data_IF_593656760462
#
_entry.id   IF_593656760462
#
_cell.length_a   1.000
_cell.length_b   1.000
_cell.length_c   1.000
_cell.angle_alpha   90.00
_cell.angle_beta   90.00
_cell.angle_gamma   90.00
#
_symmetry.space_group_name_H-M   'P 1'
#
loop_
_entity.id
_entity.type
_entity.pdbx_description
1 polymer ?
#
# COMPACT_ATOMS: atom_id res chain seq x y z
N UNK A 1 6.25 68.61 -5.70
CA UNK A 1 5.31 68.15 -5.68
C UNK A 1 4.84 66.81 -6.55
N UNK A 2 5.66 66.14 -6.89
CA UNK A 2 5.35 65.32 -7.72
C UNK A 2 6.04 63.43 -6.90
N UNK A 3 7.11 63.96 -6.20
CA UNK A 3 7.50 62.55 -5.43
C UNK A 3 7.11 62.20 -4.02
N UNK A 4 6.33 63.18 -3.31
CA UNK A 4 5.20 62.22 -2.40
C UNK A 4 4.01 61.84 -2.56
N UNK A 5 3.78 61.80 -4.67
CA UNK A 5 2.55 60.74 -4.97
C UNK A 5 3.54 59.65 -4.88
N UNK A 6 4.12 59.68 -5.65
CA UNK A 6 5.30 57.89 -6.33
C UNK A 6 5.33 57.18 -5.04
N UNK A 7 5.59 57.83 -3.42
CA UNK A 7 6.00 56.51 -2.25
C UNK A 7 4.70 56.20 -1.90
N UNK A 8 3.63 56.85 -2.40
CA UNK A 8 2.15 56.79 -1.58
C UNK A 8 1.56 55.45 -2.35
N UNK A 9 1.98 55.52 -3.72
CA UNK A 9 1.55 54.45 -4.90
C UNK A 9 2.40 52.91 -4.14
N UNK A 10 3.81 53.26 -3.91
CA UNK A 10 4.58 51.76 -3.86
C UNK A 10 3.61 51.05 -2.27
N UNK A 11 4.02 51.96 -1.08
CA UNK A 11 3.16 51.49 0.02
C UNK A 11 1.63 50.89 -0.36
N UNK A 12 0.89 51.21 -1.33
CA UNK A 12 -0.79 50.26 -1.39
C UNK A 12 -0.24 49.47 -2.32
N UNK A 13 0.85 49.44 -3.04
CA UNK A 13 0.98 47.98 -3.94
C UNK A 13 1.43 47.17 -3.39
N UNK A 14 2.56 47.56 -1.83
CA UNK A 14 2.66 46.55 -1.24
C UNK A 14 1.92 46.17 -0.09
N UNK A 15 0.98 46.99 0.00
CA UNK A 15 -0.13 46.22 0.64
C UNK A 15 -1.32 45.53 0.03
N UNK A 16 -1.17 46.11 -0.93
CA UNK A 16 -2.47 45.07 -1.96
C UNK A 16 -1.54 43.99 -2.02
N UNK A 17 -0.34 43.73 -2.68
CA UNK A 17 0.22 42.43 -2.39
C UNK A 17 0.53 41.86 -1.19
N UNK A 18 0.02 42.28 -0.31
CA UNK A 18 0.56 41.86 1.19
C UNK A 18 -0.85 41.22 1.71
N UNK A 19 -2.11 41.77 0.81
CA UNK A 19 -3.78 41.60 1.03
C UNK A 19 -3.68 40.46 -0.12
N UNK A 20 -3.20 40.30 -0.98
CA UNK A 20 -3.41 38.92 -2.20
C UNK A 20 -2.47 38.11 -1.39
N UNK A 21 -1.82 37.87 -0.70
CA UNK A 21 -1.23 36.27 -0.14
C UNK A 21 -1.71 36.11 1.09
N UNK A 22 -3.15 36.25 1.04
CA UNK A 22 -4.02 35.50 2.39
C UNK A 22 -4.78 35.25 1.80
N UNK A 23 -5.16 33.74 2.01
CA UNK A 23 -6.43 32.75 1.48
C UNK A 23 -5.80 32.70 -0.06
N UNK A 24 -4.64 31.59 -0.43
CA UNK A 24 -5.22 30.33 -1.77
C UNK A 24 -6.18 29.78 -0.85
N UNK A 25 -7.47 29.95 -1.13
CA UNK A 25 -8.24 28.79 -1.12
C UNK A 25 -7.57 27.64 -2.04
N UNK A 26 -6.98 26.98 -2.02
CA UNK A 26 -6.31 25.52 -2.79
C UNK A 26 -7.56 24.61 -2.94
N UNK A 27 -8.36 24.57 -3.87
CA UNK A 27 -9.38 23.74 -4.57
C UNK A 27 -8.36 22.55 -3.89
N UNK A 28 -9.11 22.01 -2.50
CA UNK A 28 -8.81 20.69 -2.03
C UNK A 28 -8.89 19.70 -3.04
N UNK A 29 -9.42 19.75 -4.16
CA UNK A 29 -9.62 18.68 -5.08
C UNK A 29 -8.72 18.37 -6.40
N UNK A 30 -7.47 19.11 -6.04
CA UNK A 30 -6.26 18.64 -6.82
C UNK A 30 -4.98 18.27 -5.75
N UNK A 31 -5.14 18.21 -4.73
CA UNK A 31 -4.06 17.76 -3.98
C UNK A 31 -2.76 18.12 -3.68
N UNK A 32 -2.90 19.51 -4.82
CA UNK A 32 -1.55 19.83 -5.01
C UNK A 32 -1.46 21.59 -4.81
N UNK A 33 -0.35 21.76 -3.74
CA UNK A 33 -0.16 23.45 -3.26
C UNK A 33 1.09 23.55 -4.06
N UNK A 34 0.92 24.87 -4.28
CA UNK A 34 1.90 25.98 -4.09
C UNK A 34 2.58 26.26 -3.29
N UNK A 35 3.81 26.03 -3.10
CA UNK A 35 4.10 26.89 -1.56
C UNK A 35 5.11 28.01 -2.39
N UNK A 36 5.96 29.00 -1.78
CA UNK A 36 6.72 29.40 -1.88
C UNK A 36 8.42 29.06 -2.34
N UNK A 37 8.40 27.54 -2.20
CA UNK A 37 9.82 26.86 -2.03
C UNK A 37 9.18 25.31 -3.58
N UNK A 38 8.38 25.56 -3.97
CA UNK A 38 8.00 24.96 -4.99
C UNK A 38 6.09 23.70 -5.01
N UNK A 39 6.35 23.22 -6.21
CA UNK A 39 5.47 22.21 -5.87
C UNK A 39 5.09 21.13 -5.38
N UNK A 40 3.91 20.95 -4.06
CA UNK A 40 4.03 20.15 -3.12
C UNK A 40 2.88 19.42 -3.86
N UNK A 41 2.83 17.82 -3.87
CA UNK A 41 1.71 17.21 -4.82
C UNK A 41 1.40 16.00 -3.23
N UNK A 42 0.35 16.64 -2.85
CA UNK A 42 0.60 15.38 -1.38
C UNK A 42 -0.18 13.57 -2.32
N UNK A 43 -0.33 13.75 -3.55
CA UNK A 43 -1.06 12.21 -3.92
C UNK A 43 0.32 11.78 -3.98
N UNK A 44 1.83 12.26 -3.76
CA UNK A 44 2.56 11.01 -3.61
C UNK A 44 3.29 10.58 -2.37
N UNK A 45 2.07 11.24 -1.28
CA UNK A 45 2.04 10.94 0.13
C UNK A 45 0.54 9.89 0.17
N UNK A 46 0.03 9.91 -0.88
CA UNK A 46 -1.08 8.96 -0.72
C UNK A 46 -0.77 7.44 -1.83
N UNK A 47 -2.11 6.54 -1.66
CA UNK A 47 -1.77 5.76 -2.83
C UNK A 47 -3.91 5.70 -3.00
N UNK A 48 -4.06 5.53 -4.06
CA UNK A 48 -5.40 5.72 -4.89
C UNK A 48 -6.07 4.69 -4.26
N UNK A 49 -5.65 3.53 -4.01
CA UNK A 49 -6.74 1.70 -3.49
C UNK A 49 -6.58 1.79 -1.96
N UNK A 50 -5.66 2.37 -1.21
CA UNK A 50 -5.09 1.39 0.37
C UNK A 50 -4.41 2.59 1.11
N UNK A 51 -4.56 2.79 2.39
CA UNK A 51 -3.85 3.57 2.92
C UNK A 51 -2.35 3.65 2.80
N UNK A 52 -1.90 4.80 2.49
CA UNK A 52 -0.23 4.47 2.31
C UNK A 52 0.74 4.45 3.46
N UNK A 53 -0.16 4.61 4.82
CA UNK A 53 0.51 4.65 5.83
C UNK A 53 -0.76 3.81 6.97
N UNK A 54 -0.26 2.27 7.52
CA UNK A 54 -1.01 1.26 7.94
C UNK A 54 -0.50 1.17 8.49
N UNK A 55 -0.82 0.35 10.32
CA UNK A 55 -0.74 -0.22 11.30
C UNK A 55 0.20 1.03 12.29
N UNK A 56 0.37 2.26 12.24
CA UNK A 56 1.52 2.81 12.68
C UNK A 56 0.43 2.71 14.60
N UNK A 57 1.77 2.48 15.20
CA UNK A 57 1.23 2.39 16.83
C UNK A 57 0.73 3.57 17.21
N UNK A 58 -0.03 3.49 18.18
CA UNK A 58 0.76 4.77 18.88
C UNK A 58 1.78 5.15 19.77
N UNK A 59 1.88 6.35 19.43
CA UNK A 59 3.31 6.68 20.68
C UNK A 59 3.34 6.93 22.03
N UNK A 60 1.97 6.72 22.73
CA UNK A 60 1.72 6.30 23.84
C UNK A 60 1.68 4.69 24.10
N UNK A 61 2.84 4.44 24.87
CA UNK A 61 2.49 2.83 24.68
C UNK A 61 1.49 2.04 25.55
N UNK A 62 0.77 3.32 26.50
CA UNK A 62 -0.28 2.51 27.13
C UNK A 62 -2.05 2.31 26.41
N UNK A 63 -1.79 3.41 24.95
CA UNK A 63 -2.78 2.86 23.95
C UNK A 63 -2.18 2.12 23.17
N UNK A 64 -3.17 0.91 23.41
CA UNK A 64 -2.94 -0.25 22.09
C UNK A 64 -3.70 0.21 21.36
N UNK A 65 -3.63 0.81 20.55
CA UNK A 65 -4.13 1.35 19.31
C UNK A 65 -3.14 1.75 18.15
N UNK A 66 -3.85 1.26 16.79
CA UNK A 66 -3.11 1.34 16.00
C UNK A 66 -3.46 2.33 14.72
N UNK A 67 -3.24 3.58 13.77
CA UNK A 67 -3.20 4.38 13.03
C UNK A 67 -3.69 4.00 11.58
N UNK A 68 -4.82 4.46 10.42
CA UNK A 68 -4.23 4.44 9.03
C UNK A 68 -4.58 5.51 8.55
N UNK A 69 -3.69 6.02 7.73
CA UNK A 69 -3.55 7.28 6.64
C UNK A 69 -3.33 7.12 5.46
N UNK A 70 -3.98 7.94 4.66
CA UNK A 70 -3.47 8.04 3.38
C UNK A 70 -3.91 9.91 2.63
N UNK A 71 -2.85 10.53 2.60
CA UNK A 71 -2.73 11.62 1.89
C UNK A 71 -3.70 11.69 0.44
N UNK A 72 -4.70 12.55 0.59
CA UNK A 72 -5.43 13.32 -0.81
C UNK A 72 -6.72 11.79 -1.34
N UNK A 73 -6.60 10.92 -1.60
CA UNK A 73 -7.06 9.67 -1.48
C UNK A 73 -7.99 9.35 -0.64
N UNK A 74 -9.17 9.22 -0.55
CA UNK A 74 -9.82 8.33 0.64
C UNK A 74 -9.74 6.55 0.03
N UNK A 75 -9.97 6.28 1.65
CA UNK A 75 -10.59 4.73 1.44
C UNK A 75 -11.55 4.16 2.17
N UNK A 76 -11.42 3.03 1.85
CA UNK A 76 -12.60 2.36 2.74
C UNK A 76 -12.29 0.96 3.34
N UNK A 77 -12.14 0.83 4.53
CA UNK A 77 -11.86 0.11 5.55
C UNK A 77 -12.62 -0.45 6.91
N UNK A 78 -13.52 -1.58 6.80
CA UNK A 78 -14.64 -1.84 7.94
C UNK A 78 -15.54 -0.80 7.95
N UNK A 79 -15.99 0.24 9.35
CA UNK A 79 -16.05 1.18 9.68
C UNK A 79 -16.09 2.45 8.68
N UNK A 80 -14.57 2.31 8.48
CA UNK A 80 -13.87 3.99 7.69
C UNK A 80 -14.63 3.64 6.08
N UNK A 81 -15.29 5.28 6.43
CA UNK A 81 -16.10 5.11 4.30
C UNK A 81 -15.51 7.00 4.00
N UNK A 82 -15.07 6.82 2.83
CA UNK A 82 -14.72 7.69 2.81
C UNK A 82 -12.87 8.66 3.35
N UNK A 83 -12.68 7.70 4.13
CA UNK A 83 -11.53 7.67 4.89
C UNK A 83 -10.37 8.73 4.68
N UNK A 84 -10.00 9.95 5.29
CA UNK A 84 -8.33 10.03 5.31
C UNK A 84 -7.95 9.30 6.31
N UNK A 85 -8.11 8.85 7.33
CA UNK A 85 -7.85 8.46 8.18
C UNK A 85 -8.77 7.62 9.71
N UNK A 86 -7.83 6.58 9.70
CA UNK A 86 -8.52 5.34 10.45
C UNK A 86 -8.09 4.93 12.01
N UNK A 87 -8.60 4.83 13.06
CA UNK A 87 -8.55 4.08 14.54
C UNK A 87 -8.78 2.96 14.33
N UNK A 88 -7.82 1.93 14.95
CA UNK A 88 -8.25 0.30 15.45
C UNK A 88 -7.81 0.24 16.97
N UNK A 89 -8.37 -0.03 18.09
CA UNK A 89 -8.32 -0.08 19.51
C UNK A 89 -7.91 -1.85 18.84
N UNK A 90 -6.48 -1.69 20.09
CA UNK A 90 -6.25 -3.47 19.92
C UNK A 90 -6.52 -4.03 21.48
N UNK A 91 -7.48 -5.34 21.24
CA UNK A 91 -7.51 -6.38 20.87
C UNK A 91 -8.15 -5.99 19.39
N UNK A 92 -9.72 -4.97 19.57
CA UNK A 92 -10.62 -5.35 18.43
C UNK A 92 -10.25 -5.19 17.10
N UNK A 93 -10.67 -5.68 15.84
CA UNK A 93 -10.65 -5.75 14.58
C UNK A 93 -11.00 -4.81 13.92
N UNK A 94 -12.01 -3.97 14.46
CA UNK A 94 -12.80 -2.83 14.14
C UNK A 94 -12.13 -1.66 13.69
N UNK A 95 -12.07 -1.26 12.63
CA UNK A 95 -11.66 0.56 12.00
C UNK A 95 -13.10 1.48 12.87
N UNK A 96 -12.17 2.53 12.90
CA UNK A 96 -13.20 3.81 13.44
C UNK A 96 -12.80 4.60 12.74
N UNK A 97 -13.82 5.48 12.23
CA UNK A 97 -13.70 6.62 11.64
C UNK A 97 -12.70 7.95 11.57
N UNK A 98 -11.49 8.53 11.54
CA UNK A 98 -10.98 9.64 12.48
C UNK A 98 -11.60 11.23 11.05
N UNK A 99 -11.42 10.90 10.42
CA UNK A 99 -11.45 12.00 9.33
C UNK A 99 -11.70 11.30 7.90
N UNK A 100 -12.48 12.14 7.24
CA UNK A 100 -12.60 11.94 5.89
C UNK A 100 -11.51 13.07 5.18
N UNK A 101 -11.44 13.05 3.64
CA UNK A 101 -11.06 14.10 2.62
C UNK A 101 -12.02 15.24 2.75
N UNK A 102 -13.65 15.76 3.17
CA UNK A 102 -13.92 16.50 3.04
C UNK A 102 -13.48 18.47 3.31
N UNK A 103 -13.49 18.40 4.59
CA UNK A 103 -12.60 19.49 5.11
C UNK A 103 -11.62 19.37 5.21
N UNK A 104 -10.53 19.67 4.49
CA UNK A 104 -9.17 19.92 5.08
C UNK A 104 -8.57 20.92 4.69
N UNK A 105 -7.79 21.35 5.75
CA UNK A 105 -7.41 23.04 5.55
C UNK A 105 -5.69 22.41 5.41
N UNK A 106 -5.06 23.75 4.47
CA UNK A 106 -3.50 23.28 4.32
C UNK A 106 -2.94 24.59 4.94
N UNK A 107 -1.93 24.12 5.64
CA UNK A 107 -0.87 25.35 5.89
C UNK A 107 0.48 24.74 5.87
N UNK A 108 1.27 25.80 5.38
CA UNK A 108 2.67 25.94 5.07
C UNK A 108 3.24 26.63 5.77
N UNK A 109 4.94 26.26 6.45
CA UNK A 109 5.75 27.36 7.26
C UNK A 109 6.85 26.39 6.89
N UNK A 110 7.63 27.28 6.59
CA UNK A 110 9.30 27.00 6.14
C UNK A 110 9.72 25.37 5.92
N UNK A 111 9.21 24.41 4.88
CA UNK A 111 9.37 23.37 4.79
C UNK A 111 8.21 22.31 5.71
N UNK A 112 7.70 22.81 6.65
CA UNK A 112 6.46 21.97 7.67
C UNK A 112 5.31 22.11 6.73
N UNK A 113 4.62 21.02 6.48
CA UNK A 113 3.28 20.69 5.82
C UNK A 113 2.58 20.55 7.07
N UNK A 114 1.25 21.48 7.24
CA UNK A 114 0.26 20.66 7.90
C UNK A 114 -1.24 20.78 7.09
N UNK A 115 -1.96 19.28 7.30
CA UNK A 115 -3.28 19.02 6.76
C UNK A 115 -3.76 19.12 8.23
N UNK A 116 -5.08 20.00 8.25
CA UNK A 116 -6.22 20.16 9.09
C UNK A 116 -7.23 19.30 8.83
N UNK A 117 -8.00 18.39 9.04
CA UNK A 117 -8.97 17.60 9.09
C UNK A 117 -9.95 18.51 10.47
N UNK A 118 -11.19 18.30 9.53
CA UNK A 118 -12.22 18.91 11.21
C UNK A 118 -13.29 18.01 10.53
N UNK A 119 -14.17 17.11 11.55
CA UNK A 119 -15.52 16.77 10.91
C UNK A 119 -16.25 17.00 12.09
N UNK A 120 -17.48 18.44 11.29
CA UNK A 120 -18.16 19.35 12.01
C UNK A 120 -17.62 19.90 13.27
N UNK A 121 -16.59 20.32 13.90
CA UNK A 121 -16.00 20.56 14.74
C UNK A 121 -16.02 19.71 16.06
N UNK A 122 -16.01 17.94 15.52
CA UNK A 122 -15.88 17.16 17.03
C UNK A 122 -14.38 16.44 16.82
N UNK A 123 -14.39 15.91 15.65
CA UNK A 123 -12.93 15.26 15.68
C UNK A 123 -12.11 16.10 14.97
N UNK A 124 -10.88 16.27 15.26
CA UNK A 124 -9.29 17.12 15.01
C UNK A 124 -8.50 16.38 14.91
N UNK A 125 -8.34 16.38 13.28
CA UNK A 125 -7.18 15.31 12.98
C UNK A 125 -5.64 16.37 12.38
N UNK A 126 -4.57 16.56 12.57
CA UNK A 126 -3.45 17.59 12.53
C UNK A 126 -2.67 16.61 11.71
N UNK A 127 -2.49 16.66 10.95
CA UNK A 127 -1.59 15.99 9.99
C UNK A 127 -0.17 16.69 9.58
N UNK A 128 1.26 16.02 9.92
CA UNK A 128 2.50 17.44 9.35
C UNK A 128 3.06 16.62 8.83
N UNK A 129 3.59 17.07 7.32
CA UNK A 129 4.86 16.42 6.71
C UNK A 129 5.75 17.16 7.01
N UNK A 130 7.09 16.81 7.35
CA UNK A 130 8.17 17.17 6.98
C UNK A 130 9.12 16.82 6.21
N UNK A 131 9.71 17.83 5.29
CA UNK A 131 11.09 18.04 4.49
C UNK A 131 11.69 17.35 5.06
N UNK A 132 12.27 16.03 4.37
CA UNK A 132 13.76 15.26 4.88
C UNK A 132 14.09 14.44 4.28
N UNK A 133 15.08 14.52 3.30
CA UNK A 133 15.78 13.98 2.19
C UNK A 133 16.47 12.15 2.24
N UNK A 134 16.83 11.83 3.74
CA UNK A 134 17.77 11.29 4.24
C UNK A 134 17.16 9.98 4.67
N UNK A 135 16.06 10.30 5.61
CA UNK A 135 15.12 9.88 6.74
C UNK A 135 13.56 9.81 6.38
N UNK A 136 13.33 8.37 6.17
CA UNK A 136 11.96 8.54 6.42
C UNK A 136 11.61 7.87 7.75
N UNK A 137 10.25 8.99 8.53
CA UNK A 137 9.76 8.37 9.95
C UNK A 137 8.31 8.52 9.78
N UNK A 138 7.10 7.69 10.43
CA UNK A 138 6.23 8.08 10.77
C UNK A 138 5.63 8.02 12.29
N UNK A 139 4.89 9.29 12.76
CA UNK A 139 4.50 8.49 14.00
C UNK A 139 2.88 8.92 13.90
N UNK A 140 2.31 8.31 15.04
CA UNK A 140 1.00 9.01 15.50
C UNK A 140 0.47 8.92 16.78
N UNK A 141 -0.39 9.83 17.42
CA UNK A 141 -0.04 9.66 18.89
C UNK A 141 -1.84 10.27 18.87
N UNK A 142 -2.73 9.81 19.86
CA UNK A 142 -3.93 11.12 20.31
C UNK A 142 -3.82 11.68 21.73
N UNK A 143 -4.30 12.80 21.24
CA UNK A 143 -3.23 14.09 22.15
C UNK A 143 -4.96 14.35 23.29
N UNK A 144 -6.04 14.10 22.94
CA UNK A 144 -6.91 13.95 23.53
C UNK A 144 -8.09 12.74 22.88
N UNK A 145 -9.51 13.20 23.42
CA UNK A 145 -10.55 12.45 23.15
C UNK A 145 -11.07 11.98 22.00
N UNK A 146 -10.54 13.45 21.11
CA UNK A 146 -11.56 13.26 19.60
C UNK A 146 -10.47 14.40 19.34
N UNK A 147 -8.77 14.08 19.48
CA UNK A 147 -7.94 14.65 18.44
C UNK A 147 -6.64 13.83 18.68
N UNK A 148 -6.09 14.04 17.29
CA UNK A 148 -5.40 13.10 16.76
C UNK A 148 -4.46 14.40 15.84
N UNK A 149 -2.99 13.41 16.09
CA UNK A 149 -1.23 13.78 15.81
C UNK A 149 -0.81 13.05 14.77
N UNK A 150 -0.61 13.10 13.63
CA UNK A 150 0.30 12.52 12.50
C UNK A 150 1.30 13.46 12.04
N UNK A 151 2.88 12.71 12.22
CA UNK A 151 3.53 13.31 11.57
C UNK A 151 4.28 12.37 10.73
N UNK A 152 4.80 13.06 9.73
CA UNK A 152 5.39 12.04 8.42
C UNK A 152 6.48 12.41 8.27
N UNK A 153 8.07 11.94 8.39
CA UNK A 153 8.84 12.18 7.62
C UNK A 153 9.48 11.65 6.00
N UNK A 154 9.67 12.74 5.05
CA UNK A 154 9.85 11.94 3.62
C UNK A 154 9.90 12.92 3.32
N UNK A 155 11.15 12.41 2.17
CA UNK A 155 11.57 13.35 1.07
C UNK A 155 10.55 13.80 -0.11
N UNK A 156 9.35 12.79 0.06
CA UNK A 156 8.48 13.30 -1.05
C UNK A 156 6.93 14.37 0.05
N UNK A 157 7.78 15.15 0.97
CA UNK A 157 7.20 15.99 1.81
C UNK A 157 7.87 17.60 1.11
N UNK A 158 9.07 17.10 0.60
CA UNK A 158 10.13 18.45 0.07
C UNK A 158 9.25 19.20 -1.17
N UNK A 159 9.11 20.28 -1.42
CA UNK A 159 8.00 20.84 -2.90
C UNK A 159 9.20 20.23 -3.83
N UNK A 160 8.50 19.78 -4.80
CA UNK A 160 9.19 19.88 -6.64
C UNK A 160 9.96 18.74 -6.69
N UNK A 161 10.31 17.82 -5.22
CA UNK A 161 10.68 16.38 -5.41
C UNK A 161 10.10 15.38 -5.73
N UNK A 162 9.12 15.14 -5.26
CA UNK A 162 8.48 14.30 -6.13
C UNK A 162 7.05 14.27 -7.11
N UNK A 163 7.02 14.01 -8.00
CA UNK A 163 5.55 14.20 -8.76
C UNK A 163 4.88 12.86 -8.74
N UNK A 164 3.70 13.23 -9.03
CA UNK A 164 2.70 12.03 -8.75
C UNK A 164 2.56 11.40 -9.70
N UNK A 165 3.00 10.35 -10.19
CA UNK A 165 2.85 9.66 -11.57
C UNK A 165 1.77 8.42 -11.48
N UNK A 166 0.17 8.40 -11.75
CA UNK A 166 -0.47 7.18 -11.52
C UNK A 166 -0.11 6.09 -12.62
N UNK A 167 0.35 5.53 -11.50
CA UNK A 167 0.80 4.04 -11.90
C UNK A 167 -0.41 3.40 -12.49
N UNK A 168 -0.29 3.49 -13.50
CA UNK A 168 -1.45 2.08 -15.14
C UNK A 168 -1.21 0.89 -13.74
N UNK A 169 -2.22 0.89 -13.37
CA UNK A 169 -2.49 -0.42 -12.43
C UNK A 169 -1.52 -1.99 -13.67
N UNK A 170 -0.70 -2.51 -13.13
CA UNK A 170 -0.30 -3.40 -13.75
C UNK A 170 -1.13 -4.64 -12.95
N UNK A 171 -2.02 -4.50 -14.70
CA UNK A 171 -2.47 -5.99 -14.32
C UNK A 171 -1.30 -6.89 -14.44
N UNK A 172 -1.88 -7.66 -13.35
CA UNK A 172 -0.83 -8.43 -12.37
C UNK A 172 -0.70 -9.42 -13.84
N UNK A 173 0.55 -9.13 -14.64
CA UNK A 173 1.62 -10.37 -15.32
C UNK A 173 1.83 -11.37 -14.73
N UNK A 174 1.74 -13.02 -14.39
CA UNK A 174 1.96 -13.73 -14.14
C UNK A 174 3.44 -13.80 -14.24
N UNK A 175 4.51 -13.80 -13.03
CA UNK A 175 5.54 -14.19 -13.30
C UNK A 175 6.04 -15.28 -14.66
N UNK A 176 7.05 -14.85 -14.82
CA UNK A 176 7.39 -15.75 -16.69
C UNK A 176 7.61 -16.78 -16.02
N UNK A 177 8.11 -17.07 -14.86
CA UNK A 177 8.01 -18.91 -13.95
C UNK A 177 6.56 -19.28 -13.91
N UNK A 178 5.88 -18.72 -13.66
CA UNK A 178 4.08 -18.97 -13.72
C UNK A 178 3.76 -19.64 -14.51
N UNK A 179 3.98 -18.92 -16.25
CA UNK A 179 3.26 -18.95 -17.43
C UNK A 179 4.23 -20.53 -17.86
N UNK A 180 5.66 -20.43 -17.63
CA UNK A 180 6.44 -21.53 -17.73
C UNK A 180 5.43 -23.24 -17.07
N UNK A 181 5.45 -23.07 -15.94
CA UNK A 181 4.46 -23.85 -15.02
C UNK A 181 3.68 -24.39 -15.69
N UNK A 182 2.28 -23.24 -15.91
CA UNK A 182 0.78 -23.77 -16.79
C UNK A 182 1.37 -24.52 -17.88
N UNK A 183 2.19 -24.22 -18.86
CA UNK A 183 2.56 -24.47 -20.38
C UNK A 183 2.80 -26.28 -19.91
N UNK A 184 3.71 -26.34 -18.69
CA UNK A 184 4.13 -27.80 -19.19
C UNK A 184 2.94 -28.57 -18.30
N UNK A 185 2.07 -28.15 -16.77
CA UNK A 185 0.98 -28.53 -16.64
C UNK A 185 -0.07 -29.18 -18.01
N UNK A 186 -0.45 -28.22 -18.70
CA UNK A 186 -1.12 -28.41 -20.24
C UNK A 186 -0.76 -29.71 -20.74
N UNK A 187 0.69 -29.87 -20.86
CA UNK A 187 1.26 -30.40 -22.34
C UNK A 187 1.52 -31.87 -21.35
N UNK A 188 1.47 -32.08 -19.67
CA UNK A 188 1.52 -33.66 -19.06
C UNK A 188 0.13 -33.94 -19.10
N UNK A 189 -0.68 -32.91 -19.15
CA UNK A 189 -2.18 -33.35 -19.40
C UNK A 189 -2.84 -33.89 -20.20
N UNK A 190 -2.14 -33.24 -21.52
CA UNK A 190 -2.47 -33.64 -23.10
C UNK A 190 -1.63 -35.16 -23.42
N UNK A 191 -0.95 -35.15 -22.73
CA UNK A 191 0.26 -36.43 -22.46
C UNK A 191 -0.58 -37.97 -21.94
N UNK A 192 -0.81 -37.51 -20.87
CA UNK A 192 -1.67 -38.40 -20.31
C UNK A 192 -2.76 -39.12 -20.41
N UNK A 193 -3.40 -38.26 -20.44
CA UNK A 193 -4.76 -38.09 -21.52
C UNK A 193 -4.45 -39.15 -22.74
N UNK A 194 -3.97 -38.45 -24.15
CA UNK A 194 -3.75 -38.94 -25.40
C UNK A 194 -3.24 -40.63 -25.07
N UNK A 195 -1.80 -40.87 -23.98
CA UNK A 195 -1.83 -41.86 -23.43
C UNK A 195 -2.46 -43.28 -23.38
N UNK A 196 -3.49 -42.40 -22.23
CA UNK A 196 -4.83 -43.35 -21.69
C UNK A 196 -5.81 -43.71 -22.69
N UNK A 197 -6.02 -42.82 -23.84
CA UNK A 197 -6.56 -42.97 -24.80
C UNK A 197 -5.91 -44.06 -26.13
N UNK A 198 -4.64 -44.01 -26.11
CA UNK A 198 -3.95 -44.52 -26.90
C UNK A 198 -4.11 -46.63 -26.40
N UNK A 199 -3.61 -46.23 -25.15
CA UNK A 199 -3.33 -47.54 -24.71
C UNK A 199 -5.10 -48.76 -24.29
N UNK A 200 -6.04 -47.47 -23.85
CA UNK A 200 -7.57 -48.68 -23.83
C UNK A 200 -7.89 -48.83 -25.10
N UNK A 201 -7.83 -47.88 -26.03
CA UNK A 201 -8.43 -47.91 -27.63
C UNK A 201 -7.48 -49.35 -28.73
N UNK A 202 -5.86 -49.14 -28.21
CA UNK A 202 -5.14 -50.43 -28.97
C UNK A 202 -4.54 -51.46 -28.45
N UNK A 203 -4.67 -51.13 -27.20
CA UNK A 203 -4.17 -52.25 -26.55
C UNK A 203 -5.01 -53.09 -25.57
N UNK A 204 -6.32 -52.44 -25.67
CA UNK A 204 -7.28 -53.26 -24.67
C UNK A 204 -6.94 -53.24 -23.34
N UNK A 205 -5.70 -52.42 -22.63
CA UNK A 205 -5.34 -52.23 -21.63
C UNK A 205 -6.32 -51.94 -20.19
N UNK A 206 -6.57 -52.76 -19.39
CA UNK A 206 -7.32 -52.55 -18.34
C UNK A 206 -6.72 -51.80 -17.18
N UNK A 207 -7.58 -51.29 -16.52
CA UNK A 207 -7.01 -50.95 -15.15
C UNK A 207 -5.91 -50.00 -15.02
N UNK A 208 -4.66 -50.09 -13.77
CA UNK A 208 -3.71 -48.91 -13.97
C UNK A 208 -2.98 -49.41 -14.67
N UNK A 209 -3.05 -50.13 -15.57
CA UNK A 209 -1.77 -50.25 -16.76
C UNK A 209 -2.54 -48.95 -17.95
N UNK A 210 -3.16 -48.69 -17.63
CA UNK A 210 -4.04 -47.53 -18.89
C UNK A 210 -2.69 -46.05 -18.69
N UNK A 211 -1.77 -46.06 -17.93
CA UNK A 211 -1.52 -44.71 -17.11
C UNK A 211 -0.01 -44.92 -17.91
N UNK A 212 -0.16 -44.10 -19.12
CA UNK A 212 1.71 -44.26 -19.73
C UNK A 212 2.57 -43.80 -19.03
N UNK A 213 3.87 -44.60 -18.64
CA UNK A 213 5.02 -44.81 -18.00
C UNK A 213 4.73 -44.61 -16.60
N UNK A 214 3.86 -45.10 -16.10
CA UNK A 214 3.20 -44.97 -14.45
C UNK A 214 4.51 -44.96 -13.26
N UNK A 215 5.20 -45.51 -13.82
CA UNK A 215 6.45 -46.07 -12.56
C UNK A 215 7.13 -44.50 -12.71
N UNK A 216 7.49 -43.85 -13.95
CA UNK A 216 7.92 -42.39 -13.73
C UNK A 216 6.92 -41.24 -12.75
N UNK A 217 5.65 -41.26 -13.17
CA UNK A 217 5.12 -40.55 -12.40
C UNK A 217 4.79 -40.63 -10.73
N UNK A 218 4.54 -42.12 -10.60
CA UNK A 218 4.77 -42.45 -9.38
C UNK A 218 6.46 -42.08 -8.40
N UNK A 219 7.62 -42.37 -9.35
CA UNK A 219 8.55 -41.57 -8.86
C UNK A 219 8.80 -40.14 -8.32
N UNK A 220 7.97 -39.70 -9.72
CA UNK A 220 8.37 -38.19 -9.25
C UNK A 220 7.23 -37.46 -8.23
N UNK A 221 6.02 -37.74 -8.07
CA UNK A 221 5.44 -37.87 -6.82
C UNK A 221 5.99 -37.88 -5.85
N UNK A 222 6.64 -38.95 -5.40
CA UNK A 222 7.00 -39.48 -4.31
C UNK A 222 8.19 -38.67 -4.18
N UNK A 223 9.27 -38.14 -4.95
CA UNK A 223 10.58 -37.59 -4.62
C UNK A 223 10.01 -36.11 -4.40
N UNK A 224 8.89 -35.29 -4.85
CA UNK A 224 8.32 -34.37 -4.40
C UNK A 224 7.73 -34.17 -2.83
N UNK A 225 6.93 -35.44 -2.82
CA UNK A 225 6.62 -35.31 -1.39
C UNK A 225 7.76 -35.30 -0.12
N UNK A 226 8.91 -36.30 -0.77
CA UNK A 226 10.29 -36.29 0.09
C UNK A 226 10.98 -34.69 0.49
N UNK A 227 10.44 -33.66 -1.23
CA UNK A 227 10.69 -32.74 -0.70
C UNK A 227 10.62 -31.53 0.05
N UNK A 228 9.24 -31.35 -0.22
CA UNK A 228 8.22 -30.54 0.43
C UNK A 228 8.61 -31.12 1.97
N UNK A 229 8.72 -32.09 2.49
CA UNK A 229 8.48 -33.02 3.94
C UNK A 229 10.12 -32.40 4.35
N UNK A 230 10.83 -32.49 3.11
CA UNK A 230 12.23 -31.91 4.06
C UNK A 230 12.31 -30.42 3.94
N UNK A 231 11.62 -29.74 3.57
CA UNK A 231 12.02 -28.28 3.27
C UNK A 231 10.73 -27.31 4.68
N UNK A 232 9.43 -28.00 4.73
CA UNK A 232 8.71 -28.07 5.39
C UNK A 232 9.53 -28.12 7.49
N UNK A 233 10.07 -29.05 7.27
CA UNK A 233 10.74 -29.86 8.25
C UNK A 233 12.27 -29.29 8.77
N UNK A 234 12.62 -27.85 7.46
CA UNK A 234 13.92 -27.14 8.15
C UNK A 234 15.12 -27.96 7.94
N UNK A 235 15.19 -29.13 7.74
CA UNK A 235 15.71 -30.07 7.26
C UNK A 235 15.88 -31.37 8.74
N UNK A 236 15.23 -31.21 9.47
CA UNK A 236 15.23 -32.31 10.86
C UNK A 236 14.49 -33.23 10.42
N UNK A 237 14.28 -33.41 8.80
CA UNK A 237 13.70 -34.57 8.72
C UNK A 237 14.70 -36.34 9.58
N UNK A 238 14.50 -37.23 10.12
CA UNK A 238 14.83 -38.88 10.00
C UNK A 238 14.70 -39.42 8.50
N UNK A 239 15.56 -39.62 8.43
CA UNK A 239 15.85 -40.44 6.63
C UNK A 239 14.84 -41.69 7.37
N UNK A 240 13.72 -41.93 5.84
CA UNK A 240 12.80 -42.90 6.28
C UNK A 240 13.52 -44.37 6.15
N UNK A 241 13.53 -45.62 7.02
CA UNK A 241 14.12 -46.72 6.52
C UNK A 241 13.68 -47.29 5.67
N UNK A 242 14.85 -47.34 4.49
CA UNK A 242 14.35 -48.55 3.07
C UNK A 242 13.30 -49.78 3.39
N UNK A 243 12.05 -49.42 3.34
CA UNK A 243 11.25 -50.73 3.10
C UNK A 243 11.60 -50.98 1.47
N UNK A 244 11.46 -52.25 1.46
CA UNK A 244 11.70 -52.86 0.10
C UNK A 244 11.03 -52.66 -0.80
N UNK A 245 11.26 -52.36 -2.22
CA UNK A 245 10.74 -53.31 -3.44
C UNK A 245 11.61 -54.29 -3.47
N UNK A 246 11.47 -55.30 -2.98
CA UNK A 246 11.74 -56.43 -3.89
C UNK A 246 10.82 -57.84 -3.81
N UNK A 247 10.22 -58.37 -4.80
CA UNK A 247 8.79 -59.62 -5.24
C UNK A 247 7.33 -58.67 -5.30
N UNK A 248 7.36 -57.98 -6.53
CA UNK A 248 6.53 -59.08 -7.78
C UNK A 248 7.30 -59.03 -9.33
#
# INVERSE_FOLDING_TARGET
MTAFLSTQFSIIIIMIRWLLHRNQSVNAESCVYNTPDGKLDIRTLGNPHSPKFHDIPDQNPHLLATYSYNGCFSYNQDQCQNAAACKKDLPTTVSKLIANQDNVQFQYDKSITQLSYTDGGIQHLTVTFRCNENEEKQSATQTGTDSYVFSFQSKCACPGKCTYKPTKKSSGKLSTGGIIVIIFVCLVAVYIIGGMLFMKFKRQASGMELIPNRMVWVSIATNAIIGIRYVVSCGKSKAPSSASYGQL
#
